data_IF_086115751450
#
_entry.id   IF_086115751450
#
_cell.length_a   1.000
_cell.length_b   1.000
_cell.length_c   1.000
_cell.angle_alpha   90.00
_cell.angle_beta   90.00
_cell.angle_gamma   90.00
#
_symmetry.space_group_name_H-M   'P 1'
#
loop_
_entity.id
_entity.type
_entity.pdbx_description
1 polymer ?
#
# COMPACT_ATOMS: atom_id res chain seq x y z
N UNK A 1 -7.96 -16.97 19.80
CA UNK A 1 -8.06 -15.60 19.04
C UNK A 1 -8.30 -16.01 17.91
N UNK A 2 -9.03 -15.00 17.16
CA UNK A 2 -9.23 -15.23 15.36
C UNK A 2 -9.25 -13.87 14.62
N UNK A 3 -7.85 -14.01 13.76
CA UNK A 3 -7.39 -12.76 13.08
C UNK A 3 -7.90 -13.50 11.61
N UNK A 4 -9.22 -12.28 11.15
CA UNK A 4 -9.62 -11.64 9.88
C UNK A 4 -8.36 -10.98 9.00
N UNK A 5 -7.86 -11.78 8.10
CA UNK A 5 -6.94 -10.83 6.91
C UNK A 5 -7.25 -11.19 5.68
N UNK A 6 -7.32 -10.37 5.09
CA UNK A 6 -7.61 -9.30 3.83
C UNK A 6 -6.96 -9.18 2.32
N UNK A 7 -7.10 -10.26 1.65
CA UNK A 7 -5.79 -10.01 0.53
C UNK A 7 -6.48 -8.79 -0.95
N UNK A 8 -5.88 -7.91 -1.09
CA UNK A 8 -5.99 -7.01 -2.02
C UNK A 8 -5.68 -7.67 -3.51
N UNK A 9 -6.65 -7.61 -4.98
CA UNK A 9 -5.84 -8.14 -5.54
C UNK A 9 -6.22 -7.00 -6.98
N UNK A 10 -5.43 -6.64 -7.41
CA UNK A 10 -5.85 -5.55 -8.32
C UNK A 10 -4.82 -5.31 -9.09
N UNK A 11 -4.68 -4.77 -9.88
CA UNK A 11 -3.59 -3.70 -11.38
C UNK A 11 -2.63 -3.18 -10.75
N UNK A 12 -3.38 -2.29 -9.75
CA UNK A 12 -2.59 -0.96 -9.42
C UNK A 12 -2.21 0.15 -11.00
N UNK A 13 -1.95 1.40 -10.54
CA UNK A 13 -1.21 1.90 -11.57
C UNK A 13 -0.19 2.47 -11.69
N UNK A 14 0.50 1.44 -12.64
CA UNK A 14 2.32 1.51 -12.87
C UNK A 14 2.80 3.08 -12.59
N UNK A 15 3.37 3.61 -11.82
CA UNK A 15 4.66 4.74 -11.80
C UNK A 15 3.56 6.14 -10.93
N UNK A 16 2.22 5.25 -10.71
CA UNK A 16 1.13 6.99 -10.20
C UNK A 16 0.61 6.68 -8.48
N UNK A 17 1.89 6.89 -7.81
CA UNK A 17 1.69 6.64 -6.57
C UNK A 17 1.00 7.50 -5.92
N UNK A 18 0.11 8.40 -6.56
CA UNK A 18 -1.22 9.26 -5.64
C UNK A 18 -2.35 8.36 -6.44
N UNK A 19 -2.58 7.63 -7.25
CA UNK A 19 -3.58 6.77 -7.71
C UNK A 19 -4.02 5.54 -6.77
N UNK A 20 -2.42 5.18 -7.13
CA UNK A 20 -2.32 3.73 -5.85
C UNK A 20 -2.47 4.07 -4.53
N UNK A 21 -2.72 5.63 -3.56
CA UNK A 21 -2.88 5.80 -2.50
C UNK A 21 -4.05 6.00 -2.32
N UNK A 22 -5.27 6.26 -3.34
CA UNK A 22 -6.17 6.86 -3.34
C UNK A 22 -7.05 4.94 -3.17
N UNK A 23 -6.41 4.01 -3.97
CA UNK A 23 -6.71 2.89 -4.16
C UNK A 23 -6.58 2.46 -2.79
N UNK A 24 -5.53 2.21 -2.09
CA UNK A 24 -4.92 1.75 -0.85
C UNK A 24 -6.06 2.08 0.05
N UNK A 25 -6.50 3.30 0.01
CA UNK A 25 -7.46 4.02 1.14
C UNK A 25 -8.66 3.10 0.89
N UNK A 26 -9.15 3.32 -0.39
CA UNK A 26 -10.66 2.36 -0.24
C UNK A 26 -10.72 1.37 -0.31
N UNK A 27 -9.40 0.28 -0.46
CA UNK A 27 -9.89 -0.66 0.19
C UNK A 27 -9.14 -1.23 1.62
N UNK A 28 -8.42 0.09 1.80
CA UNK A 28 -8.45 -0.33 3.37
C UNK A 28 -10.11 0.02 4.38
N UNK A 29 -10.27 1.13 3.78
CA UNK A 29 -11.72 1.20 4.25
C UNK A 29 -12.58 0.23 4.20
N UNK A 30 -12.95 -0.79 3.07
CA UNK A 30 -13.57 -1.84 2.63
C UNK A 30 -13.62 -3.02 3.66
N UNK A 31 -12.41 -3.66 3.85
CA UNK A 31 -11.55 -4.42 4.54
C UNK A 31 -11.85 -3.86 6.01
N UNK A 32 -12.18 -2.70 6.45
CA UNK A 32 -12.40 -2.81 8.02
C UNK A 32 -13.63 -2.72 7.91
N UNK A 33 -14.93 -2.40 7.13
CA UNK A 33 -16.14 -1.91 7.22
C UNK A 33 -16.57 -3.87 7.08
N UNK A 34 -15.69 -4.00 6.35
CA UNK A 34 -16.28 -5.74 6.51
C UNK A 34 -15.70 -6.81 7.64
N UNK A 35 -15.27 -6.29 8.85
CA UNK A 35 -14.55 -6.74 10.33
C UNK A 35 -12.98 -7.38 9.44
N UNK A 36 -12.08 -6.71 8.72
CA UNK A 36 -10.86 -7.31 8.45
C UNK A 36 -10.23 -6.68 9.42
N UNK A 37 -8.96 -6.95 9.87
CA UNK A 37 -8.09 -7.03 10.70
C UNK A 37 -6.77 -6.09 10.15
N UNK A 38 -6.33 -6.94 9.13
CA UNK A 38 -5.11 -6.70 8.63
C UNK A 38 -5.56 -6.58 6.74
N UNK A 39 -4.85 -5.84 6.07
CA UNK A 39 -4.77 -5.73 4.70
C UNK A 39 -3.48 -6.06 3.81
N UNK A 40 -3.69 -6.75 3.39
CA UNK A 40 -2.30 -7.34 2.19
C UNK A 40 -2.24 -6.82 1.07
N UNK A 41 -1.65 -6.38 0.34
CA UNK A 41 -1.66 -5.35 -0.66
C UNK A 41 -0.27 -6.77 -1.97
N UNK A 42 -0.58 -6.38 -3.14
CA UNK A 42 0.29 -7.28 -4.04
C UNK A 42 2.04 -7.07 -3.89
N UNK A 43 3.31 -7.17 -4.19
CA UNK A 43 3.90 -6.91 -4.00
C UNK A 43 4.21 -5.99 -5.21
N UNK A 44 5.16 -4.23 -4.69
CA UNK A 44 5.31 -3.11 -5.33
C UNK A 44 4.35 -2.19 -5.55
N UNK A 45 2.94 -2.36 -5.02
CA UNK A 45 1.90 -2.09 -5.07
C UNK A 45 1.55 -0.49 -5.25
N UNK A 46 2.45 -0.09 -4.57
CA UNK A 46 2.17 1.42 -4.02
C UNK A 46 2.76 2.37 -5.18
N UNK A 47 3.91 1.64 -6.22
CA UNK A 47 4.40 2.03 -6.96
C UNK A 47 4.08 1.52 -8.78
N UNK A 48 3.62 0.14 -8.55
CA UNK A 48 3.28 -0.61 -9.71
C UNK A 48 5.17 -1.52 -9.99
N UNK A 49 4.86 -3.04 -10.69
CA UNK A 49 5.91 -3.77 -10.87
C UNK A 49 6.47 -3.30 -11.92
N UNK A 50 7.66 -3.45 -11.61
CA UNK A 50 8.48 -3.40 -13.11
C UNK A 50 8.43 -2.06 -14.07
N UNK A 51 8.67 -1.14 -13.11
CA UNK A 51 8.60 0.39 -13.83
C UNK A 51 10.26 0.90 -14.18
N UNK A 52 11.16 -0.26 -14.08
CA UNK A 52 12.57 0.36 -14.67
C UNK A 52 13.03 1.30 -13.37
N UNK A 53 13.84 2.38 -14.30
CA UNK A 53 14.42 3.25 -13.17
C UNK A 53 13.79 3.99 -12.82
N UNK A 54 12.62 4.34 -13.14
CA UNK A 54 11.74 5.02 -12.50
C UNK A 54 11.72 4.94 -10.83
N UNK A 55 11.56 3.55 -10.20
CA UNK A 55 11.33 3.21 -8.95
C UNK A 55 12.64 3.70 -8.20
N UNK A 56 13.90 4.50 -8.84
CA UNK A 56 14.62 5.29 -7.82
C UNK A 56 13.63 6.85 -7.62
N UNK A 57 13.56 7.35 -8.52
CA UNK A 57 12.90 8.51 -8.31
C UNK A 57 11.57 8.50 -7.62
N UNK A 58 10.67 7.13 -7.23
CA UNK A 58 9.55 6.89 -6.69
C UNK A 58 9.69 6.79 -5.02
N UNK A 59 11.65 5.81 -5.17
CA UNK A 59 11.66 5.28 -3.61
C UNK A 59 12.10 6.39 -3.00
N UNK A 60 12.42 7.74 -3.32
CA UNK A 60 12.82 9.14 -2.33
C UNK A 60 11.68 9.92 -1.76
N UNK A 61 10.30 9.29 -2.13
CA UNK A 61 9.49 9.84 -1.45
C UNK A 61 9.23 9.36 0.07
N UNK A 62 8.47 9.80 0.78
CA UNK A 62 8.41 8.86 2.14
C UNK A 62 7.20 8.01 2.05
N UNK A 63 7.45 7.35 1.17
CA UNK A 63 6.02 6.56 1.04
C UNK A 63 5.74 5.45 1.65
N UNK A 64 6.35 5.08 3.17
CA UNK A 64 6.03 5.12 4.71
C UNK A 64 5.05 5.74 5.42
N UNK A 65 5.47 6.88 5.44
CA UNK A 65 4.54 7.67 6.16
C UNK A 65 3.59 7.78 5.63
N UNK A 66 3.03 7.73 3.88
CA UNK A 66 2.11 8.11 3.84
C UNK A 66 1.07 6.70 3.89
N UNK A 67 1.63 5.60 3.95
CA UNK A 67 1.21 4.61 4.09
C UNK A 67 0.54 4.13 5.76
N UNK A 68 1.47 4.83 6.82
CA UNK A 68 0.99 4.78 8.02
C UNK A 68 -0.08 5.83 8.23
N UNK A 69 -0.27 6.85 8.19
CA UNK A 69 -1.59 7.86 7.91
C UNK A 69 -2.46 6.85 7.02
N UNK A 70 -2.68 6.45 6.11
CA UNK A 70 -3.96 5.94 5.93
C UNK A 70 -4.35 4.88 6.86
N UNK A 71 -3.18 3.70 7.33
CA UNK A 71 -3.41 2.98 8.43
C UNK A 71 -4.06 3.21 9.39
N UNK A 72 -3.59 4.44 10.10
CA UNK A 72 -4.25 5.27 11.20
C UNK A 72 -5.48 5.72 11.28
N UNK A 73 -5.67 6.67 9.92
CA UNK A 73 -6.74 6.95 9.60
C UNK A 73 -8.47 5.87 9.31
N UNK A 74 -7.99 5.21 8.81
CA UNK A 74 -8.92 3.94 8.21
C UNK A 74 -9.08 2.38 9.45
N UNK A 75 -8.29 2.34 11.27
CA UNK A 75 -7.61 2.19 11.95
C UNK A 75 -7.65 0.19 11.15
N UNK A 76 -6.83 -0.22 10.57
CA UNK A 76 -6.49 -1.26 10.07
C UNK A 76 -5.29 -1.41 10.02
N UNK A 77 -4.80 -2.39 10.09
CA UNK A 77 -3.32 -3.24 9.96
C UNK A 77 -2.90 -3.47 8.57
N UNK A 78 -1.50 -3.04 8.27
CA UNK A 78 -1.46 -3.36 6.67
C UNK A 78 -0.14 -3.75 6.41
N UNK A 79 0.36 -4.56 5.26
CA UNK A 79 1.38 -5.26 4.63
C UNK A 79 0.75 -4.73 3.09
N UNK A 80 2.52 -3.69 3.02
CA UNK A 80 1.89 -2.91 1.67
C UNK A 80 3.08 -3.21 0.88
N UNK A 81 3.61 -4.01 -0.31
CA UNK A 81 4.79 -3.87 -0.79
C UNK A 81 4.98 -2.48 -1.27
N UNK A 82 6.21 -1.78 -1.22
CA UNK A 82 6.50 -0.46 -2.12
C UNK A 82 8.22 -0.88 -1.89
N UNK A 83 8.66 0.41 -3.24
CA UNK A 83 10.37 -0.04 -2.67
C UNK A 83 10.62 1.21 -1.66
N UNK A 84 12.13 0.47 -1.21
CA UNK A 84 12.45 1.99 0.56
C UNK A 84 14.05 2.22 -0.41
N UNK A 85 14.02 3.62 -0.34
CA UNK A 85 15.32 3.94 -0.57
C UNK A 85 16.19 4.49 1.10
N UNK A 86 16.93 2.77 1.08
CA UNK A 86 17.48 2.95 2.87
C UNK A 86 19.04 3.78 2.49
N UNK A 87 19.30 4.61 3.13
CA UNK A 87 20.92 5.27 2.73
C UNK A 87 21.97 4.45 3.26
N UNK A 88 21.97 3.41 4.12
CA UNK A 88 22.57 2.26 4.94
C UNK A 88 23.06 2.40 5.86
#
# INVERSE_FOLDING_TARGET
MKLSIVGMQTAGSLGDVAANLVELRAAAREAKSGGGELLITPEMFLTGYNIGDHVFELAKQNLIQMVQEIAREERIAMIVGLPEHDAG
#
